data_IF_533888146038
#
_entry.id   IF_533888146038
#
_cell.length_a   1.000
_cell.length_b   1.000
_cell.length_c   1.000
_cell.angle_alpha   90.00
_cell.angle_beta   90.00
_cell.angle_gamma   90.00
#
_symmetry.space_group_name_H-M   'P 1'
#
loop_
_entity.id
_entity.type
_entity.pdbx_description
1 polymer ?
#
# COMPACT_ATOMS: atom_id res chain seq x y z
N UNK A 1 5.11 0.71 -17.37
CA UNK A 1 5.78 -0.32 -17.58
C UNK A 1 7.27 -0.03 -17.18
N UNK A 2 8.07 0.31 -18.39
CA UNK A 2 9.25 1.42 -18.15
C UNK A 2 9.87 2.49 -16.81
N UNK A 3 8.90 2.86 -16.33
CA UNK A 3 9.30 3.36 -14.99
C UNK A 3 9.18 2.59 -13.99
N UNK A 4 8.27 1.22 -13.83
CA UNK A 4 8.41 0.52 -12.41
C UNK A 4 9.80 -0.51 -12.67
N UNK A 5 10.18 -0.42 -14.26
CA UNK A 5 11.64 -1.50 -14.43
C UNK A 5 13.00 -0.52 -13.90
N UNK A 6 12.79 0.60 -14.18
CA UNK A 6 13.92 1.37 -13.38
C UNK A 6 13.97 2.00 -12.09
N UNK A 7 12.53 1.93 -11.89
CA UNK A 7 12.69 1.75 -10.08
C UNK A 7 12.85 0.35 -9.20
N UNK A 8 12.85 -0.98 -10.14
CA UNK A 8 12.83 -1.83 -9.32
C UNK A 8 14.34 -2.27 -9.62
N UNK A 9 15.39 -1.82 -10.54
CA UNK A 9 16.90 -2.30 -11.22
C UNK A 9 17.71 -2.34 -10.00
N UNK A 10 17.24 -1.48 -8.87
CA UNK A 10 18.01 -1.27 -7.49
C UNK A 10 18.11 -2.35 -6.71
N UNK A 11 17.33 -3.07 -6.82
CA UNK A 11 16.53 -4.07 -5.35
C UNK A 11 16.63 -5.49 -5.71
N UNK A 12 16.28 -6.42 -4.50
CA UNK A 12 16.43 -7.33 -4.79
C UNK A 12 15.45 -8.23 -5.96
N UNK A 13 14.32 -7.53 -6.53
CA UNK A 13 13.66 -8.14 -7.82
C UNK A 13 14.41 -7.65 -8.69
N UNK A 14 15.64 -6.84 -8.69
CA UNK A 14 16.25 -7.11 -10.31
C UNK A 14 16.29 -8.21 -11.31
N UNK A 15 16.69 -8.77 -10.29
CA UNK A 15 16.60 -10.49 -11.47
C UNK A 15 14.86 -11.11 -12.37
N UNK A 16 13.98 -10.48 -11.13
CA UNK A 16 12.77 -10.32 -12.18
C UNK A 16 12.15 -9.40 -12.27
N UNK A 17 12.23 -8.01 -12.95
CA UNK A 17 12.33 -7.07 -12.84
C UNK A 17 11.14 -6.90 -13.45
N UNK A 18 10.81 -7.54 -14.83
CA UNK A 18 10.07 -7.78 -15.69
C UNK A 18 8.36 -8.23 -15.28
N UNK A 19 8.81 -9.26 -14.27
CA UNK A 19 7.76 -9.91 -14.32
C UNK A 19 6.98 -9.07 -12.98
N UNK A 20 7.45 -8.45 -12.14
CA UNK A 20 7.40 -7.94 -10.64
C UNK A 20 6.69 -6.21 -11.62
N UNK A 21 7.06 -5.72 -12.46
CA UNK A 21 6.76 -4.69 -13.22
C UNK A 21 5.13 -4.86 -13.89
N UNK A 22 5.33 -5.55 -14.55
CA UNK A 22 3.85 -5.93 -14.94
C UNK A 22 3.07 -6.17 -14.06
N UNK A 23 3.44 -7.10 -12.88
CA UNK A 23 2.32 -7.41 -11.85
C UNK A 23 1.94 -5.96 -10.77
N UNK A 24 2.73 -4.79 -10.69
CA UNK A 24 2.58 -3.79 -10.34
C UNK A 24 1.54 -2.69 -11.05
N UNK A 25 1.78 -2.88 -12.24
CA UNK A 25 1.06 -2.05 -13.38
C UNK A 25 -0.22 -2.54 -13.65
N UNK A 26 -0.32 -3.69 -13.27
CA UNK A 26 -2.07 -3.98 -13.60
C UNK A 26 -2.65 -3.64 -12.54
N UNK A 27 -1.64 -3.71 -11.27
CA UNK A 27 -2.50 -3.51 -9.92
C UNK A 27 -2.78 -2.11 -9.56
N UNK A 28 -1.77 -1.14 -10.49
CA UNK A 28 -2.15 0.58 -9.87
C UNK A 28 -3.59 0.82 -11.36
N UNK A 29 -3.49 -0.04 -12.20
CA UNK A 29 -4.45 0.04 -13.01
C UNK A 29 -5.73 -0.34 -13.18
N UNK A 30 -5.79 -1.43 -12.16
CA UNK A 30 -7.11 -1.88 -11.35
C UNK A 30 -7.98 -0.62 -10.25
N UNK A 31 -6.46 0.18 -9.85
CA UNK A 31 -7.47 1.36 -9.04
C UNK A 31 -8.25 2.62 -9.77
N UNK A 32 -8.38 2.70 -11.13
CA UNK A 32 -8.97 3.25 -11.96
C UNK A 32 -9.00 4.77 -11.35
N UNK A 33 -7.67 5.41 -11.16
CA UNK A 33 -7.37 6.21 -11.02
C UNK A 33 -7.54 7.06 -9.63
N UNK A 34 -7.65 5.99 -8.77
CA UNK A 34 -7.61 6.60 -7.51
C UNK A 34 -6.34 6.11 -7.33
N UNK A 35 -5.64 7.20 -6.63
CA UNK A 35 -4.10 7.65 -6.00
C UNK A 35 -4.17 6.93 -4.32
N UNK A 36 -4.87 5.94 -3.88
CA UNK A 36 -5.18 5.21 -3.09
C UNK A 36 -4.58 4.28 -2.74
N UNK A 37 -3.25 3.84 -2.03
CA UNK A 37 -2.18 2.46 -2.33
C UNK A 37 -3.21 1.81 -1.28
N UNK A 38 -4.18 2.27 -0.38
CA UNK A 38 -4.77 1.57 0.76
C UNK A 38 -5.18 0.25 -0.03
N UNK A 39 -5.86 0.46 -1.16
CA UNK A 39 -6.37 0.06 -2.72
C UNK A 39 -5.90 -1.67 -2.91
N UNK A 40 -4.45 -1.66 -2.43
CA UNK A 40 -3.23 -2.67 -3.11
C UNK A 40 -3.21 -2.79 -1.34
N UNK A 41 -3.34 -4.59 -1.31
CA UNK A 41 -3.34 -5.51 0.15
C UNK A 41 -2.32 -6.71 -0.39
N UNK A 42 -0.75 -6.18 0.46
CA UNK A 42 0.27 -7.28 0.06
C UNK A 42 -0.07 -7.94 0.97
N UNK A 43 -0.05 -9.24 0.62
CA UNK A 43 -0.06 -10.74 1.10
C UNK A 43 1.53 -11.37 1.57
N UNK A 44 2.13 -11.06 2.50
CA UNK A 44 3.40 -11.99 2.49
C UNK A 44 3.03 -13.51 3.12
N UNK A 45 3.94 -14.32 2.19
CA UNK A 45 3.52 -16.11 2.65
C UNK A 45 5.31 -16.55 2.70
N UNK A 46 5.68 -16.97 3.20
CA UNK A 46 6.85 -18.02 3.23
C UNK A 46 6.64 -19.10 2.45
N UNK A 47 8.10 -19.40 2.24
CA UNK A 47 8.05 -21.07 1.34
C UNK A 47 7.41 -20.36 -0.28
N UNK A 48 8.47 -21.38 -1.07
CA UNK A 48 8.51 -21.29 -2.95
C UNK A 48 9.53 -20.12 -2.89
N UNK A 49 9.14 -20.37 -4.46
CA UNK A 49 9.86 -18.71 -4.86
C UNK A 49 9.32 -17.40 -5.12
N UNK A 50 10.44 -16.45 -5.48
CA UNK A 50 9.84 -15.18 -5.31
C UNK A 50 9.08 -14.99 -6.78
N UNK A 51 8.80 -15.98 -7.63
CA UNK A 51 8.92 -16.04 -9.23
C UNK A 51 7.24 -16.38 -9.10
N UNK A 52 6.59 -17.24 -7.61
CA UNK A 52 5.34 -17.90 -7.82
C UNK A 52 4.58 -16.57 -7.10
N UNK A 53 4.90 -15.44 -6.44
CA UNK A 53 4.37 -14.44 -5.94
C UNK A 53 3.11 -14.01 -7.59
N UNK A 54 2.12 -13.59 -7.02
CA UNK A 54 1.14 -13.07 -8.14
C UNK A 54 0.19 -12.08 -7.54
N UNK A 55 -0.81 -11.37 -8.87
CA UNK A 55 -1.36 -10.57 -8.25
C UNK A 55 -2.97 -11.61 -8.57
N UNK A 56 -3.89 -11.74 -7.55
CA UNK A 56 -5.00 -11.98 -7.27
C UNK A 56 -5.84 -11.33 -7.86
N UNK A 57 -6.68 -11.93 -9.25
CA UNK A 57 -7.72 -11.60 -9.64
C UNK A 57 -8.62 -10.85 -9.25
N UNK A 58 -9.17 -11.35 -7.86
CA UNK A 58 -10.35 -10.92 -6.76
C UNK A 58 -9.37 -10.24 -5.84
N UNK A 59 -10.21 -10.50 -4.28
CA UNK A 59 -9.39 -10.56 -3.17
C UNK A 59 -9.66 -11.43 -2.24
N UNK A 60 -8.51 -11.27 -1.34
CA UNK A 60 -8.34 -12.38 -0.33
C UNK A 60 -7.94 -12.25 0.81
N UNK A 61 -8.67 -12.57 1.85
CA UNK A 61 -8.78 -12.17 3.34
C UNK A 61 -7.96 -13.17 4.14
N UNK A 62 -7.59 -12.56 4.87
CA UNK A 62 -7.10 -13.44 6.10
C UNK A 62 -7.67 -13.65 7.09
N UNK A 63 -8.69 -14.24 6.84
CA UNK A 63 -9.24 -14.99 7.89
C UNK A 63 -10.31 -16.24 7.40
N UNK A 64 -10.64 -17.07 8.88
CA UNK A 64 -11.73 -18.26 8.37
C UNK A 64 -13.25 -18.01 8.24
N UNK A 65 -13.57 -18.69 7.47
CA UNK A 65 -15.30 -19.02 7.33
C UNK A 65 -15.32 -19.52 9.01
N UNK A 66 -16.64 -19.20 9.41
CA UNK A 66 -17.66 -19.43 10.91
C UNK A 66 -17.68 -21.15 10.52
N UNK A 67 -17.90 -21.79 11.60
CA UNK A 67 -17.97 -23.24 11.94
C UNK A 67 -19.19 -23.44 11.77
N UNK A 68 -19.35 -25.19 11.33
CA UNK A 68 -20.75 -25.36 10.35
C UNK A 68 -21.18 -24.69 9.13
N UNK A 69 -20.51 -23.85 8.51
CA UNK A 69 -20.96 -23.12 7.23
C UNK A 69 -19.76 -23.44 6.20
N UNK A 70 -21.09 -23.25 4.89
CA UNK A 70 -20.24 -23.44 3.77
C UNK A 70 -18.91 -23.11 3.53
N UNK A 71 -17.58 -23.85 3.21
CA UNK A 71 -16.96 -23.43 3.21
C UNK A 71 -16.47 -23.04 1.45
N UNK A 72 -17.37 -22.74 0.21
CA UNK A 72 -17.54 -22.44 -1.01
C UNK A 72 -19.17 -22.26 -1.28
N UNK A 73 -19.18 -20.85 -1.86
CA UNK A 73 -20.52 -20.37 -2.00
C UNK A 73 -20.18 -19.56 -3.26
N UNK A 74 -21.38 -20.02 -4.25
CA UNK A 74 -21.33 -19.39 -5.51
C UNK A 74 -22.66 -18.29 -5.26
N UNK A 75 -22.56 -17.31 -6.37
CA UNK A 75 -23.48 -15.84 -6.41
C UNK A 75 -23.75 -15.59 -4.85
N UNK A 76 -22.40 -14.58 -4.39
CA UNK A 76 -22.49 -14.37 -3.13
C UNK A 76 -23.38 -13.16 -3.36
N UNK A 77 -24.19 -12.58 -2.61
CA UNK A 77 -24.89 -11.54 -2.19
C UNK A 77 -25.08 -11.27 -0.90
N UNK A 78 -23.56 -9.86 -0.38
CA UNK A 78 -23.04 -9.84 0.43
C UNK A 78 -22.88 -8.82 0.83
N UNK A 79 -23.58 -9.07 2.74
CA UNK A 79 -23.70 -7.59 3.49
C UNK A 79 -22.61 -7.28 4.19
N UNK A 80 -22.08 -6.03 4.05
CA UNK A 80 -20.66 -5.85 4.88
C UNK A 80 -21.27 -4.82 6.24
N UNK A 81 -21.02 -5.17 7.25
CA UNK A 81 -21.39 -4.45 8.01
C UNK A 81 -20.36 -4.01 9.37
N UNK A 82 -20.56 -2.63 10.05
CA UNK A 82 -19.75 -2.45 11.14
C UNK A 82 -20.87 -2.33 12.05
N UNK A 83 -20.88 -3.35 13.19
CA UNK A 83 -22.02 -3.29 13.96
C UNK A 83 -21.60 -4.67 15.45
N UNK A 84 -21.67 -4.13 16.58
CA UNK A 84 -21.84 -4.92 17.22
C UNK A 84 -22.37 -6.43 17.54
N UNK A 85 -21.56 -7.74 17.86
CA UNK A 85 -22.38 -8.90 17.39
C UNK A 85 -22.18 -9.67 18.78
N UNK A 86 -21.98 -8.74 19.86
CA UNK A 86 -21.66 -9.75 21.55
C UNK A 86 -23.08 -9.11 21.65
N UNK A 87 -23.48 -9.64 23.34
CA UNK A 87 -23.75 -9.10 24.04
C UNK A 87 -24.13 -7.64 24.42
N UNK A 88 -25.43 -6.81 23.44
CA UNK A 88 -25.72 -5.64 23.03
C UNK A 88 -25.90 -4.95 24.35
N UNK A 89 -24.88 -4.65 25.32
CA UNK A 89 -24.42 -4.00 26.34
C UNK A 89 -25.28 -2.58 25.65
N UNK A 90 -26.78 -1.76 26.43
CA UNK A 90 -27.02 -0.80 26.56
C UNK A 90 -25.77 0.13 26.99
N UNK A 91 -24.64 1.23 25.78
CA UNK A 91 -24.04 2.30 25.82
C UNK A 91 -24.21 3.22 26.79
N UNK A 92 -25.27 3.10 27.83
CA UNK A 92 -25.62 4.29 28.25
C UNK A 92 -24.42 3.90 29.54
N UNK A 93 -23.51 4.76 29.64
CA UNK A 93 -22.51 4.91 30.88
C UNK A 93 -22.79 4.63 32.14
N UNK A 94 -22.66 4.19 33.05
CA UNK A 94 -23.29 3.95 34.70
C UNK A 94 -24.87 3.19 34.80
N UNK A 95 -25.39 2.55 33.43
CA UNK A 95 -26.23 1.53 33.82
C UNK A 95 -25.79 0.29 34.82
N UNK A 96 -26.12 0.18 35.49
CA UNK A 96 -26.08 -1.00 36.97
C UNK A 96 -27.62 -1.72 36.71
N UNK A 97 -27.57 -2.45 36.44
CA UNK A 97 -28.72 -3.72 36.48
C UNK A 97 -28.85 -4.28 37.93
N UNK A 98 -29.61 -3.08 39.22
CA UNK A 98 -29.89 -4.01 40.14
C UNK A 98 -31.17 -4.69 40.08
N UNK A 99 -30.54 -6.42 40.55
CA UNK A 99 -32.19 -7.17 40.65
C UNK A 99 -32.14 -7.58 41.73
N UNK A 100 -33.02 -7.41 42.46
CA UNK A 100 -33.31 -8.19 43.75
C UNK A 100 -33.48 -9.67 44.12
N UNK A 101 -33.62 -10.41 42.76
CA UNK A 101 -34.14 -11.81 42.71
C UNK A 101 -33.35 -12.45 41.70
N UNK A 102 -32.66 -13.87 41.72
CA UNK A 102 -32.03 -14.53 40.90
C UNK A 102 -32.92 -14.75 39.41
N UNK A 103 -33.92 -15.04 39.80
CA UNK A 103 -35.05 -14.86 38.54
C UNK A 103 -35.32 -13.89 37.45
N UNK A 104 -34.93 -12.66 37.93
CA UNK A 104 -34.94 -11.30 37.35
C UNK A 104 -33.67 -11.37 36.36
N UNK A 105 -32.47 -11.69 37.33
CA UNK A 105 -31.33 -11.91 36.44
C UNK A 105 -31.12 -13.21 34.98
N UNK A 106 -31.90 -14.19 34.54
CA UNK A 106 -32.25 -15.31 34.31
C UNK A 106 -33.18 -14.54 32.83
N UNK A 107 -34.32 -13.91 33.55
CA UNK A 107 -35.10 -12.70 32.91
C UNK A 107 -34.29 -11.87 31.86
N UNK A 108 -33.35 -11.22 32.30
CA UNK A 108 -32.84 -10.34 31.74
C UNK A 108 -31.65 -10.83 30.76
N UNK A 109 -31.03 -12.04 30.93
CA UNK A 109 -30.14 -12.96 29.96
C UNK A 109 -31.15 -13.34 28.39
N UNK A 110 -32.46 -14.13 28.53
CA UNK A 110 -33.12 -14.49 27.89
C UNK A 110 -33.36 -13.17 27.18
N UNK A 111 -33.53 -12.13 27.55
CA UNK A 111 -34.16 -10.60 26.80
C UNK A 111 -33.15 -9.93 26.10
N UNK A 112 -31.58 -10.23 26.38
CA UNK A 112 -30.18 -10.17 25.83
C UNK A 112 -30.05 -11.00 24.66
N UNK A 113 -30.65 -12.33 24.66
CA UNK A 113 -30.37 -13.27 23.66
C UNK A 113 -31.66 -13.01 23.14
N UNK A 114 -33.00 -12.61 22.99
CA UNK A 114 -33.87 -12.32 22.12
C UNK A 114 -34.02 -10.81 21.32
N UNK A 115 -32.98 -10.07 22.02
CA UNK A 115 -32.59 -8.69 21.26
C UNK A 115 -31.59 -9.15 20.18
N UNK A 116 -30.44 -9.88 20.35
CA UNK A 116 -29.81 -10.07 19.65
C UNK A 116 -30.07 -10.95 18.58
N UNK A 117 -31.38 -11.80 18.68
CA UNK A 117 -32.10 -13.04 17.59
C UNK A 117 -33.06 -11.67 16.74
N UNK A 118 -33.26 -11.31 17.28
CA UNK A 118 -34.42 -9.68 16.23
C UNK A 118 -32.82 -8.88 15.84
N UNK A 119 -32.01 -8.78 16.01
CA UNK A 119 -30.85 -7.83 15.35
C UNK A 119 -30.30 -8.96 14.00
N UNK A 120 -29.96 -10.14 14.08
CA UNK A 120 -29.88 -11.24 13.23
C UNK A 120 -31.00 -11.15 12.38
N UNK A 121 -32.22 -11.41 12.71
CA UNK A 121 -33.40 -11.14 11.88
C UNK A 121 -34.01 -10.12 11.15
N UNK A 122 -33.15 -8.65 11.37
CA UNK A 122 -33.32 -7.49 10.98
C UNK A 122 -31.98 -8.01 9.60
N UNK A 123 -30.74 -8.48 9.51
CA UNK A 123 -30.14 -8.79 8.97
C UNK A 123 -30.27 -9.68 7.67
N UNK A 124 -31.01 -10.74 8.10
CA UNK A 124 -31.31 -12.08 7.09
C UNK A 124 -32.70 -11.05 6.54
N UNK A 125 -33.70 -9.88 6.42
CA UNK A 125 -33.85 -9.21 5.55
C UNK A 125 -34.17 -8.95 4.55
N UNK A 126 -32.63 -7.93 4.55
CA UNK A 126 -31.73 -7.79 3.64
C UNK A 126 -31.50 -8.92 2.42
N UNK A 127 -32.04 -9.98 2.71
CA UNK A 127 -31.37 -11.50 1.82
C UNK A 127 -30.04 -11.67 1.45
N UNK A 128 -29.25 -11.22 2.07
CA UNK A 128 -27.65 -11.53 1.74
C UNK A 128 -27.69 -12.89 2.45
N UNK A 129 -27.24 -13.77 1.97
CA UNK A 129 -26.12 -15.09 1.85
C UNK A 129 -24.61 -14.93 2.72
N UNK A 130 -24.06 -13.96 2.69
CA UNK A 130 -22.92 -13.64 3.38
C UNK A 130 -22.89 -12.56 4.19
N UNK A 131 -22.97 -12.46 5.34
CA UNK A 131 -22.27 -11.56 6.24
C UNK A 131 -21.01 -10.79 6.74
N UNK A 132 -20.23 -9.89 6.34
CA UNK A 132 -18.87 -10.07 6.60
C UNK A 132 -19.33 -8.60 7.73
N UNK A 133 -18.58 -9.17 9.08
CA UNK A 133 -18.88 -8.03 10.20
C UNK A 133 -17.25 -7.97 10.29
N UNK A 134 -16.99 -6.13 10.70
CA UNK A 134 -15.83 -5.34 10.93
C UNK A 134 -15.42 -6.15 12.41
N UNK A 135 -16.39 -6.26 13.39
CA UNK A 135 -16.14 -7.06 14.82
C UNK A 135 -16.30 -8.53 14.95
N UNK A 136 -16.12 -8.81 16.02
CA UNK A 136 -16.17 -9.94 16.49
C UNK A 136 -18.02 -10.56 16.50
N UNK A 137 -18.24 -12.19 15.92
CA UNK A 137 -19.56 -12.36 15.89
C UNK A 137 -19.62 -13.35 16.73
N UNK A 138 -20.42 -13.66 18.53
CA UNK A 138 -20.22 -14.72 19.32
C UNK A 138 -21.16 -15.43 18.62
N UNK A 139 -20.81 -17.04 19.71
CA UNK A 139 -21.23 -17.99 19.04
C UNK A 139 -22.29 -18.17 18.97
N UNK A 140 -23.53 -17.58 19.79
CA UNK A 140 -25.00 -17.18 20.10
C UNK A 140 -25.04 -16.73 18.53
N UNK A 141 -25.03 -15.26 18.04
CA UNK A 141 -25.23 -14.65 16.46
C UNK A 141 -24.57 -15.91 15.53
N UNK A 142 -23.68 -16.46 15.50
CA UNK A 142 -23.10 -17.45 14.31
C UNK A 142 -23.78 -18.68 14.40
N UNK A 143 -23.97 -19.40 15.65
CA UNK A 143 -24.99 -20.48 15.29
C UNK A 143 -26.30 -19.45 14.56
N UNK A 144 -26.91 -18.60 14.84
CA UNK A 144 -28.04 -18.59 14.02
C UNK A 144 -28.24 -18.17 12.58
N UNK A 145 -26.92 -17.32 12.23
CA UNK A 145 -26.55 -17.40 10.98
C UNK A 145 -26.32 -18.97 10.18
N UNK A 146 -25.39 -19.86 11.04
CA UNK A 146 -25.94 -20.71 10.37
C UNK A 146 -27.04 -21.76 10.32
N UNK A 147 -27.68 -22.12 11.40
CA UNK A 147 -29.13 -22.55 11.48
C UNK A 147 -29.63 -21.75 9.84
N UNK A 148 -29.87 -20.62 9.72
CA UNK A 148 -30.20 -20.31 8.42
C UNK A 148 -29.61 -20.09 7.14
N UNK A 149 -28.32 -20.76 7.11
CA UNK A 149 -27.37 -21.30 5.97
C UNK A 149 -26.89 -19.67 5.16
N UNK A 150 -26.70 -18.88 6.28
CA UNK A 150 -25.89 -17.52 5.76
C UNK A 150 -24.40 -17.74 6.51
N UNK A 151 -23.04 -17.63 5.27
CA UNK A 151 -22.05 -17.42 5.64
C UNK A 151 -21.44 -15.90 6.42
N UNK A 152 -20.69 -16.26 7.89
CA UNK A 152 -20.57 -15.59 8.93
C UNK A 152 -18.76 -15.35 8.55
N UNK A 153 -17.98 -14.01 8.25
CA UNK A 153 -17.19 -13.56 8.44
C UNK A 153 -16.98 -12.86 9.26
N UNK A 154 -16.14 -12.91 10.76
CA UNK A 154 -15.91 -12.19 11.44
C UNK A 154 -14.92 -11.53 11.34
N UNK A 155 -14.63 -10.34 12.05
CA UNK A 155 -13.28 -9.62 12.81
C UNK A 155 -12.50 -9.26 11.27
N UNK A 156 -12.96 -8.62 9.91
CA UNK A 156 -12.28 -7.96 9.48
C UNK A 156 -12.23 -6.71 9.68
N UNK A 157 -10.42 -6.73 9.64
CA UNK A 157 -10.08 -5.05 9.65
C UNK A 157 -10.70 -3.75 9.07
N UNK A 158 -10.62 -2.55 9.86
CA UNK A 158 -11.68 -1.24 8.86
C UNK A 158 -10.69 -1.24 7.80
N UNK A 159 -9.33 -1.24 7.37
CA UNK A 159 -8.80 -1.57 5.90
C UNK A 159 -9.64 -2.86 5.07
N UNK A 160 -9.48 -4.07 5.76
CA UNK A 160 -9.91 -4.71 5.45
C UNK A 160 -11.81 -4.83 4.91
N UNK A 161 -12.36 -4.34 5.53
CA UNK A 161 -13.83 -4.01 5.22
C UNK A 161 -14.20 -2.95 3.81
N UNK A 162 -13.53 -1.72 4.21
CA UNK A 162 -13.47 -0.98 3.43
C UNK A 162 -13.15 -1.42 1.95
N UNK A 163 -11.68 -2.41 1.88
CA UNK A 163 -11.08 -3.03 0.39
C UNK A 163 -12.49 -3.84 0.20
N UNK A 164 -13.20 -4.66 1.05
CA UNK A 164 -14.04 -5.79 0.57
C UNK A 164 -15.44 -4.41 -0.22
N UNK A 165 -15.46 -3.29 1.02
CA UNK A 165 -16.70 -2.26 0.10
C UNK A 165 -16.23 -2.16 -1.60
N UNK A 166 -15.12 -1.76 -2.22
CA UNK A 166 -14.50 -1.28 -3.06
C UNK A 166 -14.46 -2.16 -3.72
N UNK A 167 -13.94 -3.82 -3.70
CA UNK A 167 -13.61 -4.87 -4.44
C UNK A 167 -15.69 -5.40 -5.11
N UNK A 168 -16.36 -5.58 -3.95
CA UNK A 168 -17.77 -5.71 -4.31
C UNK A 168 -19.07 -5.26 -4.93
N UNK A 169 -18.51 -3.55 -4.51
CA UNK A 169 -19.49 -2.54 -4.60
C UNK A 169 -20.44 -2.45 -3.52
N UNK A 170 -20.32 -2.89 -2.60
CA UNK A 170 -21.31 -2.91 -1.51
C UNK A 170 -20.72 -1.71 -0.37
N UNK A 171 -21.82 -1.18 0.21
CA UNK A 171 -22.16 -0.38 1.40
C UNK A 171 -21.65 -0.57 3.03
N UNK A 172 -20.91 -0.47 3.53
CA UNK A 172 -20.62 -0.59 5.03
C UNK A 172 -21.59 -0.12 5.48
N UNK A 173 -22.75 -0.74 6.67
CA UNK A 173 -23.53 -0.57 7.30
C UNK A 173 -23.16 -0.88 8.63
N UNK A 174 -23.97 -0.19 9.64
CA UNK A 174 -24.12 -0.51 11.10
C UNK A 174 -25.73 -0.49 11.37
N UNK A 175 -26.99 -0.18 10.64
CA UNK A 175 -27.90 -0.10 11.21
C UNK A 175 -28.82 -1.09 10.00
N UNK A 176 -29.47 -1.78 10.47
CA UNK A 176 -30.42 -2.67 9.82
C UNK A 176 -31.56 -2.53 9.33
N UNK A 177 -32.41 -1.77 10.10
CA UNK A 177 -33.83 -1.36 9.71
C UNK A 177 -34.69 -0.62 8.39
N UNK A 178 -33.72 -0.57 7.26
CA UNK A 178 -34.10 -0.13 5.99
C UNK A 178 -33.89 -1.07 5.23
N UNK A 179 -33.68 -2.36 4.89
CA UNK A 179 -33.10 -2.99 3.90
C UNK A 179 -33.48 -2.56 2.19
N UNK A 180 -34.24 -1.50 2.13
CA UNK A 180 -34.44 -1.00 0.51
C UNK A 180 -33.29 0.05 0.12
N UNK A 181 -32.98 0.65 0.95
CA UNK A 181 -31.40 1.41 0.62
C UNK A 181 -30.29 1.10 0.90
N UNK A 182 -29.87 -0.38 0.98
CA UNK A 182 -28.64 -0.74 1.21
C UNK A 182 -27.87 -1.43 0.11
N UNK A 183 -26.82 -1.06 -0.68
CA UNK A 183 -26.41 -1.64 -1.74
C UNK A 183 -25.66 -3.08 -1.53
N UNK A 184 -26.32 -3.91 -1.16
CA UNK A 184 -25.57 -5.13 -0.95
C UNK A 184 -24.26 -5.82 -2.33
N UNK A 185 -23.23 -5.80 -2.08
CA UNK A 185 -22.34 -6.15 -2.32
C UNK A 185 -22.71 -7.60 -3.22
N UNK A 186 -21.80 -8.07 -4.50
CA UNK A 186 -21.72 -9.30 -5.37
C UNK A 186 -20.48 -9.63 -5.98
N UNK A 187 -20.39 -11.24 -5.76
CA UNK A 187 -19.54 -11.69 -5.61
C UNK A 187 -19.56 -12.81 -6.91
N UNK A 188 -18.86 -13.88 -7.41
CA UNK A 188 -19.31 -15.15 -8.08
C UNK A 188 -18.65 -16.32 -7.55
N UNK A 189 -17.71 -16.19 -6.66
CA UNK A 189 -17.38 -17.48 -5.92
C UNK A 189 -16.68 -16.83 -4.28
N UNK A 190 -16.43 -17.51 -3.56
CA UNK A 190 -16.31 -17.10 -2.21
C UNK A 190 -15.87 -18.78 -2.03
N UNK A 191 -14.69 -18.92 -1.45
CA UNK A 191 -14.08 -20.07 -1.07
C UNK A 191 -12.69 -19.91 -0.18
N UNK A 192 -12.64 -21.04 0.50
CA UNK A 192 -11.57 -20.95 1.70
C UNK A 192 -10.35 -21.95 0.98
N UNK A 193 -9.07 -20.84 0.64
CA UNK A 193 -8.27 -21.73 0.04
C UNK A 193 -7.23 -21.45 1.31
N UNK A 194 -5.79 -22.67 0.66
CA UNK A 194 -4.84 -22.87 1.79
C UNK A 194 -3.89 -22.02 0.89
N UNK A 195 -3.01 -21.08 1.62
CA UNK A 195 -1.58 -20.05 0.97
C UNK A 195 -0.41 -20.66 1.85
N UNK A 196 0.24 -21.59 1.31
CA UNK A 196 0.94 -21.71 2.59
C UNK A 196 0.26 -23.00 3.97
N UNK A 197 0.77 -22.31 4.64
CA UNK A 197 -0.17 -23.00 5.73
C UNK A 197 -1.23 -22.42 6.68
N UNK A 198 -1.61 -21.16 5.96
CA UNK A 198 -2.62 -20.34 6.30
C UNK A 198 -3.86 -20.65 5.76
N UNK A 199 -5.17 -20.11 6.30
CA UNK A 199 -6.59 -20.54 5.32
C UNK A 199 -6.75 -18.84 5.16
N UNK A 200 -7.08 -18.50 4.11
CA UNK A 200 -7.36 -17.31 3.68
C UNK A 200 -8.87 -17.47 2.59
N UNK A 201 -9.76 -16.44 2.91
CA UNK A 201 -11.03 -16.46 2.26
C UNK A 201 -10.40 -15.84 0.31
N UNK A 202 -10.89 -16.53 -0.64
CA UNK A 202 -10.73 -15.86 -1.81
C UNK A 202 -12.06 -15.63 -2.10
N UNK A 203 -12.22 -14.01 -2.49
CA UNK A 203 -13.77 -13.51 -3.15
C UNK A 203 -12.87 -13.77 -5.08
N UNK A 204 -13.97 -14.49 -5.71
CA UNK A 204 -13.31 -14.53 -7.17
C UNK A 204 -14.82 -14.35 -8.08
N UNK A 205 -14.74 -13.36 -9.12
CA UNK A 205 -15.62 -12.91 -9.96
C UNK A 205 -16.47 -11.74 -9.34
N UNK A 206 -15.63 -10.51 -9.43
CA UNK A 206 -16.17 -9.13 -8.35
C UNK A 206 -16.87 -8.07 -9.12
N UNK A 207 -17.24 -7.53 -8.35
CA UNK A 207 -17.77 -6.35 -9.70
C UNK A 207 -17.42 -5.32 -10.11
N UNK A 208 -16.73 -4.81 -9.58
CA UNK A 208 -16.17 -3.49 -9.20
C UNK A 208 -14.70 -3.72 -9.23
N UNK A 209 -14.39 -4.61 -8.58
CA UNK A 209 -12.43 -4.64 -8.79
C UNK A 209 -11.40 -3.62 -8.56
N UNK A 210 -11.93 -2.37 -7.84
CA UNK A 210 -11.78 -1.32 -7.35
C UNK A 210 -10.03 -1.57 -6.46
N UNK A 211 -9.96 -2.81 -5.52
CA UNK A 211 -8.90 -3.20 -4.87
C UNK A 211 -8.51 -4.74 -5.52
N UNK A 212 -7.29 -5.13 -5.33
CA UNK A 212 -6.31 -6.19 -5.46
C UNK A 212 -5.71 -6.41 -4.38
N UNK A 213 -5.34 -7.57 -4.10
CA UNK A 213 -4.13 -8.41 -3.17
C UNK A 213 -3.14 -9.19 -3.87
N UNK A 214 -2.04 -8.41 -3.76
CA UNK A 214 -0.75 -9.19 -4.20
C UNK A 214 -0.21 -10.15 -3.14
N UNK A 215 -0.06 -11.20 -3.75
CA UNK A 215 0.44 -12.01 -2.93
C UNK A 215 2.18 -12.65 -3.03
N UNK A 216 2.90 -12.47 -1.98
CA UNK A 216 4.00 -12.25 -2.33
C UNK A 216 4.29 -13.92 -1.76
N UNK A 217 5.66 -14.81 -2.18
CA UNK A 217 6.54 -15.77 -1.82
C UNK A 217 7.95 -15.17 -2.12
N UNK A 218 8.58 -16.25 -0.80
CA UNK A 218 9.83 -15.89 -0.28
C UNK A 218 10.13 -16.60 0.22
N UNK A 219 11.76 -17.14 -0.01
CA UNK A 219 12.75 -18.58 0.87
C UNK A 219 12.69 -17.91 2.59
N UNK A 220 12.70 -16.70 3.17
CA UNK A 220 12.96 -15.95 3.88
C UNK A 220 12.42 -14.60 4.21
N UNK A 221 11.76 -14.62 5.73
CA UNK A 221 10.73 -13.10 5.99
C UNK A 221 11.71 -12.17 5.53
N UNK A 222 13.22 -11.83 5.60
CA UNK A 222 14.37 -10.66 5.26
C UNK A 222 13.51 -10.62 3.45
N UNK A 223 13.73 -11.52 2.94
CA UNK A 223 13.25 -11.05 1.35
C UNK A 223 12.05 -10.77 1.04
N UNK A 224 10.81 -11.42 1.73
CA UNK A 224 9.71 -10.69 1.97
C UNK A 224 9.44 -9.42 2.26
N UNK A 225 10.09 -9.01 3.78
CA UNK A 225 10.13 -7.44 3.42
C UNK A 225 10.83 -6.63 3.04
N UNK A 226 11.87 -7.28 2.12
CA UNK A 226 12.70 -6.03 1.35
C UNK A 226 11.64 -6.35 0.14
N UNK A 227 11.08 -7.62 -0.32
CA UNK A 227 10.52 -7.47 -1.52
C UNK A 227 9.22 -6.69 -1.60
N UNK A 228 7.72 -6.49 -0.20
CA UNK A 228 6.91 -5.52 -0.07
C UNK A 228 7.71 -4.20 -0.41
N UNK A 229 9.06 -4.08 0.51
CA UNK A 229 9.26 -2.59 0.19
C UNK A 229 8.86 -1.84 -0.98
N UNK A 230 9.88 -2.74 -2.03
CA UNK A 230 10.58 -2.93 -3.38
C UNK A 230 9.12 -2.62 -4.15
N UNK A 231 8.16 -3.45 -3.67
CA UNK A 231 6.95 -3.18 -4.68
C UNK A 231 6.09 -1.95 -4.39
N UNK A 232 6.09 -1.46 -2.64
CA UNK A 232 5.04 -0.60 -2.37
C UNK A 232 6.02 0.70 -3.20
N UNK A 233 7.53 1.02 -3.48
CA UNK A 233 8.10 2.32 -3.85
C UNK A 233 7.66 2.13 -5.10
N UNK A 234 7.61 0.99 -5.96
CA UNK A 234 6.98 0.79 -7.25
C UNK A 234 5.51 1.26 -7.67
N UNK A 235 4.76 0.94 -6.28
CA UNK A 235 3.29 1.25 -6.64
C UNK A 235 3.38 2.87 -6.10
N UNK A 236 3.65 3.42 -5.25
CA UNK A 236 4.26 4.96 -5.05
C UNK A 236 4.45 5.66 -6.07
N UNK A 237 5.68 5.35 -6.88
CA UNK A 237 5.91 6.32 -8.19
C UNK A 237 5.00 5.72 -9.27
N UNK A 238 4.08 4.67 -9.34
CA UNK A 238 3.11 4.40 -10.72
C UNK A 238 1.68 5.31 -10.08
N UNK A 239 1.43 5.00 -9.04
CA UNK A 239 0.29 6.01 -8.72
C UNK A 239 0.35 7.73 -8.56
N UNK A 240 1.51 8.45 -8.26
CA UNK A 240 1.86 9.86 -8.71
C UNK A 240 1.82 9.90 -10.21
N UNK A 241 2.50 8.99 -11.45
CA UNK A 241 2.51 8.53 -12.50
C UNK A 241 1.45 8.81 -13.61
N UNK A 242 0.38 7.94 -12.60
CA UNK A 242 -1.28 8.03 -13.07
C UNK A 242 -1.85 9.50 -12.93
N UNK A 243 -1.18 10.44 -11.61
CA UNK A 243 -2.01 11.83 -11.38
C UNK A 243 -0.91 12.39 -12.41
N UNK A 244 0.44 12.23 -12.51
CA UNK A 244 1.04 13.31 -13.38
C UNK A 244 2.15 12.50 -14.38
N UNK A 245 1.30 12.45 -15.52
CA UNK A 245 2.29 11.23 -16.73
C UNK A 245 3.30 12.16 -17.31
N UNK A 246 3.75 12.68 -17.11
CA UNK A 246 5.26 13.87 -17.64
C UNK A 246 6.13 12.96 -17.09
N UNK A 247 6.90 12.35 -18.02
CA UNK A 247 8.06 11.19 -17.68
C UNK A 247 9.51 12.33 -18.34
N UNK A 248 10.74 11.72 -17.36
CA UNK A 248 12.19 12.32 -17.61
C UNK A 248 12.92 11.34 -17.52
N UNK A 249 13.93 11.25 -18.48
CA UNK A 249 14.97 10.56 -18.80
C UNK A 249 16.08 9.78 -17.61
N UNK A 250 15.74 8.65 -16.96
CA UNK A 250 16.56 8.27 -16.14
C UNK A 250 18.21 7.81 -16.08
N UNK A 251 18.96 7.33 -15.63
CA UNK A 251 20.24 6.72 -15.36
C UNK A 251 21.03 8.28 -15.64
N UNK A 252 20.73 9.28 -14.87
CA UNK A 252 21.49 10.27 -14.83
C UNK A 252 21.59 11.34 -15.61
N UNK A 253 20.72 11.33 -16.76
CA UNK A 253 20.03 11.98 -17.77
C UNK A 253 19.54 13.40 -17.90
N UNK A 254 18.40 13.38 -17.02
CA UNK A 254 17.94 14.46 -16.12
C UNK A 254 18.71 15.30 -15.45
N UNK A 255 19.26 14.31 -14.49
CA UNK A 255 20.53 15.57 -13.77
C UNK A 255 21.54 16.28 -14.30
N UNK A 256 22.25 15.37 -15.43
CA UNK A 256 22.78 16.55 -16.39
C UNK A 256 22.26 17.56 -17.07
N UNK A 257 21.42 17.10 -17.83
CA UNK A 257 20.57 18.01 -18.50
C UNK A 257 20.63 19.19 -17.64
N UNK A 258 20.23 18.88 -16.41
CA UNK A 258 19.84 19.82 -15.12
C UNK A 258 20.98 20.96 -15.01
N UNK A 259 22.28 20.33 -14.80
CA UNK A 259 23.55 20.57 -14.56
C UNK A 259 23.99 21.64 -15.71
N UNK A 260 23.56 20.97 -16.88
CA UNK A 260 24.23 22.28 -18.19
C UNK A 260 23.53 23.08 -18.31
N UNK A 261 21.86 23.08 -18.13
CA UNK A 261 21.23 23.90 -17.83
C UNK A 261 21.62 25.52 -16.50
N UNK A 262 22.12 24.68 -15.40
CA UNK A 262 22.50 25.49 -14.45
C UNK A 262 23.88 26.21 -14.60
N UNK A 263 24.79 25.01 -15.43
CA UNK A 263 26.48 25.48 -15.85
C UNK A 263 26.63 26.99 -16.60
N UNK A 264 25.35 27.06 -17.79
CA UNK A 264 24.81 27.83 -18.56
C UNK A 264 24.49 29.03 -17.92
N UNK A 265 23.37 29.10 -17.09
CA UNK A 265 23.32 30.54 -16.17
C UNK A 265 24.56 31.09 -15.35
N UNK A 266 25.54 30.11 -14.35
CA UNK A 266 26.45 30.76 -14.08
C UNK A 266 27.55 31.35 -14.68
N UNK A 267 27.62 31.06 -16.08
CA UNK A 267 28.50 32.09 -17.15
C UNK A 267 28.02 33.48 -17.62
N UNK A 268 26.46 33.31 -17.33
CA UNK A 268 25.64 34.72 -17.52
C UNK A 268 26.02 35.53 -16.31
N UNK A 269 25.94 35.15 -14.92
CA UNK A 269 26.06 36.14 -13.58
C UNK A 269 27.30 36.07 -13.19
N UNK A 270 27.18 37.06 -12.59
CA UNK A 270 28.50 38.22 -12.39
C UNK A 270 28.34 38.04 -10.58
N UNK A 271 29.72 38.26 -10.51
CA UNK A 271 30.09 38.18 -8.71
C UNK A 271 30.04 36.47 -8.36
N UNK A 272 29.37 36.68 -6.89
CA UNK A 272 30.02 35.67 -6.04
C UNK A 272 28.50 34.70 -6.19
N UNK A 273 27.67 35.11 -6.41
CA UNK A 273 26.86 34.30 -6.92
C UNK A 273 26.68 32.52 -7.90
N UNK A 274 27.10 33.41 -9.14
CA UNK A 274 28.29 32.43 -9.95
C UNK A 274 28.17 31.51 -9.20
N UNK A 275 29.42 31.31 -8.60
CA UNK A 275 29.99 30.25 -7.54
C UNK A 275 29.37 29.47 -6.98
N UNK A 276 28.29 30.20 -6.44
CA UNK A 276 27.40 29.08 -5.93
C UNK A 276 26.22 28.11 -7.07
N UNK A 277 25.79 29.28 -7.79
CA UNK A 277 25.18 28.03 -9.06
C UNK A 277 26.36 27.07 -9.80
N UNK A 278 27.26 27.34 -10.01
CA UNK A 278 28.17 26.00 -10.35
C UNK A 278 28.41 25.18 -9.71
N UNK A 279 28.50 25.44 -8.40
CA UNK A 279 28.83 24.51 -7.29
C UNK A 279 27.66 23.36 -7.25
N UNK A 280 26.33 24.54 -7.37
CA UNK A 280 24.96 23.69 -7.13
C UNK A 280 25.13 22.51 -8.83
N UNK A 281 25.32 23.09 -9.58
CA UNK A 281 25.44 21.92 -11.46
C UNK A 281 26.87 20.53 -11.10
N UNK A 282 28.15 21.63 -9.96
CA UNK A 282 28.71 20.00 -9.57
C UNK A 282 28.15 19.15 -8.36
N UNK A 283 26.95 19.78 -8.02
CA UNK A 283 26.12 18.78 -6.89
C UNK A 283 25.39 18.08 -7.74
N UNK A 284 24.68 18.40 -8.60
CA UNK A 284 23.49 17.41 -9.59
C UNK A 284 24.56 16.70 -10.40
N UNK A 285 25.71 16.72 -10.47
CA UNK A 285 26.74 15.68 -11.59
C UNK A 285 27.57 14.54 -10.92
N UNK A 286 27.26 14.88 -8.97
CA UNK A 286 27.56 14.12 -8.46
C UNK A 286 26.64 12.88 -8.43
N UNK A 287 25.42 13.02 -8.34
CA UNK A 287 24.35 11.96 -8.85
C UNK A 287 24.72 10.88 -9.66
N UNK A 288 24.92 11.51 -10.97
CA UNK A 288 25.53 10.16 -12.04
C UNK A 288 26.95 9.65 -11.61
N UNK A 289 27.71 10.60 -10.87
CA UNK A 289 28.70 10.09 -10.40
C UNK A 289 28.71 8.53 -9.69
N UNK A 290 27.78 9.13 -8.33
CA UNK A 290 27.89 7.72 -7.42
C UNK A 290 27.48 6.53 -8.04
N UNK A 291 26.54 6.73 -9.37
CA UNK A 291 25.70 5.96 -9.98
C UNK A 291 26.94 5.03 -10.53
N UNK A 292 27.91 5.65 -11.55
CA UNK A 292 28.84 5.29 -11.87
C UNK A 292 30.10 4.07 -10.85
N UNK A 293 30.24 5.18 -9.82
CA UNK A 293 31.37 4.51 -9.02
C UNK A 293 30.38 3.38 -7.82
N UNK A 294 29.16 3.22 -8.20
CA UNK A 294 28.54 2.26 -7.23
C UNK A 294 28.72 0.96 -8.28
N UNK A 295 28.66 0.98 -9.64
CA UNK A 295 28.77 0.04 -10.95
C UNK A 295 30.38 -0.27 -10.83
N UNK A 296 31.23 0.12 -10.22
CA UNK A 296 32.57 0.48 -10.39
C UNK A 296 33.25 0.28 -11.69
N UNK A 297 32.42 1.46 -12.34
CA UNK A 297 33.41 1.47 -13.73
C UNK A 297 34.21 3.18 -13.54
N UNK A 298 34.89 3.90 -14.32
CA UNK A 298 35.53 5.00 -14.50
C UNK A 298 34.52 6.03 -14.55
N UNK A 299 33.99 6.27 -13.18
CA UNK A 299 32.92 7.85 -13.28
C UNK A 299 33.70 9.30 -14.03
N UNK A 300 34.79 9.21 -13.75
CA UNK A 300 35.63 10.65 -13.78
C UNK A 300 35.76 10.42 -15.67
N UNK A 301 35.68 9.23 -16.54
CA UNK A 301 35.49 9.25 -17.65
C UNK A 301 34.38 9.15 -18.61
N UNK A 302 33.18 8.46 -17.55
CA UNK A 302 31.75 8.48 -18.33
C UNK A 302 31.02 9.56 -17.77
N UNK A 303 31.39 10.52 -16.59
CA UNK A 303 30.70 12.17 -16.46
C UNK A 303 31.23 12.86 -17.75
N UNK A 304 32.70 12.67 -17.96
CA UNK A 304 33.11 13.24 -18.73
C UNK A 304 32.03 13.55 -20.27
N UNK A 305 32.45 12.03 -20.76
CA UNK A 305 31.86 11.89 -22.25
C UNK A 305 30.04 12.30 -22.06
N UNK A 306 29.92 12.00 -21.06
CA UNK A 306 27.85 12.17 -20.67
C UNK A 306 27.97 13.67 -21.23
N UNK A 307 28.46 14.46 -20.01
CA UNK A 307 28.75 16.15 -20.22
C UNK A 307 28.93 16.68 -21.71
N UNK A 308 29.99 16.00 -22.30
CA UNK A 308 30.36 16.52 -23.74
C UNK A 308 29.02 15.91 -24.28
N UNK A 309 28.48 14.39 -24.44
CA UNK A 309 27.00 14.47 -25.39
C UNK A 309 26.11 15.56 -24.94
N UNK A 310 25.63 15.82 -23.78
CA UNK A 310 24.26 16.62 -23.38
C UNK A 310 25.09 18.25 -23.82
N UNK A 311 26.28 18.80 -23.92
CA UNK A 311 26.24 20.02 -24.31
C UNK A 311 26.29 20.17 -25.54
N UNK A 312 26.50 19.06 -26.74
CA UNK A 312 26.56 19.06 -27.65
C UNK A 312 24.96 18.68 -28.44
N UNK A 313 24.15 18.55 -27.20
CA UNK A 313 22.66 18.61 -27.79
C UNK A 313 21.82 17.19 -27.73
N UNK A 314 22.50 16.22 -27.10
CA UNK A 314 22.52 14.65 -27.22
C UNK A 314 21.90 14.94 -25.37
N UNK A 315 20.63 15.42 -25.29
CA UNK A 315 20.01 15.55 -23.86
C UNK A 315 19.52 14.32 -23.14
N UNK A 316 18.84 13.14 -24.07
CA UNK A 316 18.34 11.71 -24.07
C UNK A 316 19.36 10.92 -23.68
N UNK A 317 20.66 10.93 -23.73
CA UNK A 317 21.68 10.57 -23.22
C UNK A 317 22.02 9.90 -21.24
N UNK A 318 22.22 9.65 -21.39
CA UNK A 318 22.74 8.83 -19.56
C UNK A 318 23.67 7.53 -19.78
N UNK A 319 23.59 7.02 -18.24
CA UNK A 319 24.35 6.03 -17.94
C UNK A 319 24.07 4.36 -18.15
N UNK A 320 24.54 4.24 -19.14
CA UNK A 320 24.36 2.34 -19.45
C UNK A 320 25.35 1.58 -18.50
N UNK A 321 24.76 1.10 -17.26
CA UNK A 321 25.37 0.35 -16.22
C UNK A 321 25.76 -1.04 -16.29
N UNK A 322 25.19 -1.64 -17.66
CA UNK A 322 24.86 -2.92 -18.11
C UNK A 322 26.36 -2.85 -18.78
N UNK A 323 26.59 -2.09 -19.69
CA UNK A 323 27.62 -2.15 -20.59
C UNK A 323 28.99 -1.16 -20.12
N UNK A 324 28.76 -0.44 -19.57
CA UNK A 324 29.69 0.23 -18.74
C UNK A 324 30.18 1.70 -19.75
N UNK A 325 28.99 2.29 -20.70
CA UNK A 325 28.92 3.82 -21.49
C UNK A 325 28.05 4.04 -21.37
N UNK A 326 27.90 5.49 -22.54
CA UNK A 326 26.85 6.54 -22.50
C UNK A 326 25.89 5.98 -23.94
N UNK A 327 24.39 5.82 -23.43
CA UNK A 327 23.36 5.39 -24.48
C UNK A 327 22.36 5.97 -24.47
N UNK A 328 21.42 6.00 -25.06
CA UNK A 328 20.31 7.26 -25.40
C UNK A 328 19.16 6.07 -24.50
N UNK A 329 18.59 6.69 -23.67
CA UNK A 329 18.09 6.40 -22.28
C UNK A 329 16.51 6.16 -23.13
N UNK A 330 15.88 6.61 -23.96
CA UNK A 330 14.85 6.76 -24.54
C UNK A 330 14.86 4.79 -25.05
N UNK A 331 16.12 4.71 -26.03
CA UNK A 331 16.41 3.20 -26.57
C UNK A 331 16.92 2.50 -25.33
N UNK A 332 17.19 2.46 -24.89
CA UNK A 332 17.25 1.40 -23.41
C UNK A 332 15.46 1.23 -22.45
N UNK A 333 14.36 2.22 -22.36
CA UNK A 333 13.49 2.71 -22.05
C UNK A 333 13.97 2.75 -20.64
N UNK A 334 14.95 3.82 -20.16
CA UNK A 334 15.08 4.21 -18.83
C UNK A 334 14.39 5.23 -18.40
N UNK A 335 13.08 5.11 -18.11
CA UNK A 335 12.21 6.12 -17.90
C UNK A 335 11.86 6.28 -16.72
N UNK A 336 11.66 7.93 -15.86
CA UNK A 336 11.54 8.06 -14.41
C UNK A 336 10.23 9.57 -14.52
N UNK A 337 9.57 8.89 -13.38
CA UNK A 337 8.59 10.16 -13.09
C UNK A 337 9.08 11.51 -13.17
N UNK A 338 8.56 12.41 -13.77
CA UNK A 338 8.43 14.02 -13.90
C UNK A 338 8.42 14.42 -12.56
N UNK A 339 7.43 13.74 -11.75
CA UNK A 339 6.95 14.31 -10.32
C UNK A 339 8.32 13.92 -9.35
N UNK A 340 8.66 12.81 -9.63
CA UNK A 340 9.61 12.64 -8.71
C UNK A 340 11.17 13.45 -8.92
N UNK A 341 11.55 13.67 -9.74
CA UNK A 341 12.54 14.73 -9.92
C UNK A 341 12.61 15.98 -9.63
N UNK A 342 11.38 16.29 -10.09
CA UNK A 342 10.67 17.81 -9.45
C UNK A 342 11.30 17.88 -7.99
N UNK A 343 10.39 16.75 -7.59
CA UNK A 343 10.23 16.77 -5.53
C UNK A 343 11.96 16.10 -4.88
N UNK A 344 12.78 15.88 -5.70
CA UNK A 344 14.07 15.60 -5.34
C UNK A 344 14.59 16.82 -5.25
N UNK A 345 14.87 17.49 -6.92
CA UNK A 345 15.60 18.88 -6.75
C UNK A 345 14.86 19.79 -5.50
N UNK A 346 13.67 20.15 -5.29
CA UNK A 346 13.21 20.74 -4.73
C UNK A 346 13.00 20.80 -2.93
N UNK A 347 13.17 19.48 -2.70
CA UNK A 347 13.12 19.29 -1.35
C UNK A 347 14.92 19.27 -0.93
N UNK A 348 15.78 18.91 -1.47
CA UNK A 348 17.44 18.94 -1.77
C UNK A 348 17.72 20.83 -1.10
N UNK A 349 17.00 21.61 -2.31
CA UNK A 349 17.12 23.01 -2.27
C UNK A 349 16.75 23.45 -1.29
N UNK A 350 15.38 23.02 -0.39
CA UNK A 350 14.83 23.57 0.69
C UNK A 350 15.72 22.99 1.87
N UNK A 351 15.89 21.56 1.83
CA UNK A 351 16.98 21.19 2.92
C UNK A 351 18.10 21.85 2.90
N UNK A 352 18.81 22.45 1.81
CA UNK A 352 20.13 23.05 1.81
C UNK A 352 19.97 24.20 2.05
N UNK A 353 19.38 25.20 1.72
CA UNK A 353 18.83 26.24 2.24
C UNK A 353 18.71 26.84 3.91
N UNK A 354 17.57 25.50 4.86
CA UNK A 354 17.63 25.80 5.69
C UNK A 354 18.77 25.08 6.45
N UNK A 355 19.90 24.17 6.05
CA UNK A 355 20.97 24.30 6.84
C UNK A 355 22.03 25.29 6.70
N UNK A 356 22.09 26.09 5.31
CA UNK A 356 22.91 26.69 5.35
C UNK A 356 22.47 28.26 6.33
N UNK A 357 21.67 28.45 5.95
CA UNK A 357 20.63 29.60 7.22
C UNK A 357 21.17 29.42 8.65
N UNK A 358 21.28 27.97 9.00
CA UNK A 358 22.17 27.74 10.86
C UNK A 358 22.77 28.42 11.05
N UNK A 359 23.43 29.52 11.96
CA UNK A 359 24.70 29.96 12.49
C UNK A 359 24.74 29.47 13.76
N UNK A 360 23.92 29.18 14.38
CA UNK A 360 23.84 28.41 15.76
C UNK A 360 23.20 27.27 16.11
N UNK A 361 23.38 26.39 16.62
CA UNK A 361 22.93 25.22 17.24
C UNK A 361 22.93 25.05 18.74
N UNK A 362 22.12 25.05 19.58
CA UNK A 362 21.91 25.23 21.24
C UNK A 362 20.93 24.02 21.06
N UNK A 363 21.86 23.42 21.85
CA UNK A 363 21.12 22.04 22.72
C UNK A 363 20.49 22.10 24.25
N UNK A 364 19.69 21.85 24.57
CA UNK A 364 18.85 21.92 25.85
C UNK A 364 19.37 20.47 26.50
N UNK A 365 19.67 21.00 27.99
CA UNK A 365 20.32 19.94 28.80
C UNK A 365 18.86 18.41 28.65
N UNK A 366 19.57 17.02 28.99
CA UNK A 366 19.09 15.95 28.71
C UNK A 366 18.38 16.08 30.00
N UNK A 367 16.78 16.04 30.47
CA UNK A 367 16.13 15.56 31.20
C UNK A 367 16.92 14.37 32.48
N UNK A 368 17.43 14.93 33.47
CA UNK A 368 17.63 14.14 34.50
C UNK A 368 16.53 13.43 34.94
N UNK A 369 16.52 12.49 35.00
CA UNK A 369 15.76 11.48 35.63
C UNK A 369 15.42 11.46 37.45
N UNK A 370 14.96 11.90 38.17
CA UNK A 370 15.10 11.77 39.45
C UNK A 370 15.06 10.23 39.87
N UNK A 371 16.20 9.84 40.63
CA UNK A 371 16.28 8.58 41.18
C UNK A 371 14.90 8.63 41.71
N UNK A 372 13.88 7.44 42.18
CA UNK A 372 13.02 7.72 42.45
C UNK A 372 13.45 6.58 43.68
N UNK A 373 13.27 7.70 44.73
CA UNK A 373 13.51 7.49 46.07
C UNK A 373 11.95 6.69 47.00
N UNK A 374 11.84 5.63 46.59
CA UNK A 374 10.79 5.22 46.83
C UNK A 374 11.29 3.54 47.50
N UNK A 375 12.82 3.38 47.56
CA UNK A 375 13.36 2.24 48.80
C UNK A 375 14.22 2.68 49.58
N UNK A 376 13.73 3.44 50.71
CA UNK A 376 14.07 3.35 51.74
C UNK A 376 13.02 2.91 52.97
#
# INVERSE_FOLDING_TARGET
>A
MNIARTTLSSKILQGKKDYFSKLCVDAVLKLNGKTDLQGIQIIKRLGNNMSDSYLEEGFLLEKRIGINMPKRLENARILIANTPMDTDKVKIFGARVRVDTVAKVAELELAEKEKMKDKVNKILQHNCNVFINRQLIYDYPEQLFAEKGVMAIEHADFEGVERLAQVLGGDIVSTFDTPDKVRLGKCDLIEEIIIGEDKLIKFSGVAQGQACTIVLRGATQQILDEAERSIHDVLCVLSQTVKEPRICYGGGAAEMLMATAVSQLAVKTAGKESVAIESFARALRQLPTIIADNAGYDSAELISNLRAAHTSGKSTFGLDMENGRIADMIQLGILESFHLKQQVVRSAAEAAEMVLRVDNIIRAPVRQRERDMRHH
#
